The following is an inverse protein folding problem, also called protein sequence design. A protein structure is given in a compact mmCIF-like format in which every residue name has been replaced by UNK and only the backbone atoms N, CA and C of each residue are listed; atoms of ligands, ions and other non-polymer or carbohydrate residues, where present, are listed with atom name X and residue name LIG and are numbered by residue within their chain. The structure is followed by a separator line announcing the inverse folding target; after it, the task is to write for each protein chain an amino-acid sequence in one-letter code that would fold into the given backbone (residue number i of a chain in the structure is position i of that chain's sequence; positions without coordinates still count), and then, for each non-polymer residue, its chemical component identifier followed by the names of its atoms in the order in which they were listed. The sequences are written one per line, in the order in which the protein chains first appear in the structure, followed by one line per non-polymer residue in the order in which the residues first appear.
data_IF_633806872493
#
_entry.id   IF_633806872493
#
_cell.length_a   1.000
_cell.length_b   1.000
_cell.length_c   1.000
_cell.angle_alpha   90.00
_cell.angle_beta   90.00
_cell.angle_gamma   90.00
#
_symmetry.space_group_name_H-M   'P 1'
#
loop_
_entity.id
_entity.type
_entity.pdbx_description
1 polymer ?
#
# COMPACT_ATOMS: atom_id res chain seq x y z
N UNK A 1 6.29 -10.95 -18.52
CA UNK A 1 7.03 -9.70 -18.24
C UNK A 1 7.36 -9.68 -16.29
N UNK A 2 8.16 -9.54 -16.27
CA UNK A 2 8.56 -9.26 -14.72
C UNK A 2 9.00 -7.57 -15.07
N UNK A 3 8.24 -6.94 -14.00
CA UNK A 3 7.81 -5.50 -14.03
C UNK A 3 9.15 -5.48 -12.65
N UNK A 4 9.62 -4.01 -12.79
CA UNK A 4 10.91 -4.03 -11.73
C UNK A 4 10.00 -3.15 -10.53
N UNK A 5 8.99 -2.50 -10.73
CA UNK A 5 8.47 -1.54 -10.35
C UNK A 5 6.51 -1.84 -9.64
N UNK A 6 6.06 -1.43 -8.65
CA UNK A 6 4.98 -1.62 -8.32
C UNK A 6 4.47 -0.71 -7.47
N UNK A 7 2.83 -0.44 -7.85
CA UNK A 7 2.08 0.17 -6.97
C UNK A 7 1.07 -1.05 -5.81
N UNK A 8 1.13 -0.81 -5.13
CA UNK A 8 0.57 -1.88 -3.87
C UNK A 8 -0.76 -0.55 -3.17
N UNK A 9 -2.30 -1.29 -3.42
CA UNK A 9 -2.85 -0.45 -3.12
C UNK A 9 -3.81 -1.13 -1.63
N UNK A 10 -3.83 -0.69 -0.49
CA UNK A 10 -4.89 -1.42 0.40
C UNK A 10 -5.76 0.10 0.66
N UNK A 11 -6.30 -0.79 2.06
CA UNK A 11 -6.90 0.25 2.79
C UNK A 11 -6.27 0.11 4.10
N UNK A 12 -7.18 1.86 5.25
CA UNK A 12 -6.77 1.82 6.81
C UNK A 12 -8.03 2.01 6.87
N UNK A 13 -8.56 1.26 8.09
CA UNK A 13 -9.47 2.24 8.66
C UNK A 13 -9.67 3.39 9.03
N UNK A 14 -11.17 4.62 9.07
CA UNK A 14 -10.73 5.99 9.61
C UNK A 14 -10.15 6.42 10.58
N UNK A 15 -10.19 5.59 11.92
CA UNK A 15 -9.89 5.41 12.95
C UNK A 15 -8.34 5.13 13.15
N UNK A 16 -7.60 4.26 12.05
CA UNK A 16 -6.11 4.29 12.16
C UNK A 16 -5.18 5.16 12.24
N UNK A 17 -3.55 5.07 12.51
CA UNK A 17 -2.69 5.95 12.23
C UNK A 17 -2.07 5.48 10.85
N UNK A 18 -2.61 6.65 9.83
CA UNK A 18 -2.39 6.30 8.50
C UNK A 18 -1.11 6.95 8.66
N UNK A 19 -0.63 7.88 8.84
CA UNK A 19 0.77 8.36 8.96
C UNK A 19 1.92 7.67 9.41
N UNK A 20 1.44 6.96 10.78
CA UNK A 20 2.58 6.13 11.29
C UNK A 20 2.72 4.90 10.68
N UNK A 21 1.90 4.63 9.92
CA UNK A 21 1.95 3.17 9.04
C UNK A 21 2.27 3.54 7.69
N UNK A 22 2.31 4.56 6.94
CA UNK A 22 3.35 5.54 5.79
C UNK A 22 4.41 5.45 6.06
N UNK A 23 4.76 6.02 7.51
CA UNK A 23 6.32 6.82 7.53
C UNK A 23 6.85 4.90 8.20
N UNK A 24 6.19 4.34 8.97
CA UNK A 24 6.60 2.95 9.43
C UNK A 24 7.54 2.29 8.11
N UNK A 25 6.95 1.82 7.05
CA UNK A 25 6.70 1.77 5.46
C UNK A 25 8.01 2.11 4.92
N UNK A 26 8.30 3.30 4.56
CA UNK A 26 9.31 4.14 3.94
C UNK A 26 10.79 4.47 4.99
N UNK A 27 10.66 4.68 6.03
CA UNK A 27 11.61 4.32 7.26
C UNK A 27 12.60 2.79 7.02
N UNK A 28 11.37 1.84 7.20
CA UNK A 28 11.95 0.31 7.00
C UNK A 28 12.41 0.10 5.16
N UNK A 29 12.30 0.88 4.53
CA UNK A 29 12.77 1.08 3.27
C UNK A 29 12.33 -0.35 2.42
N UNK A 30 10.97 -0.25 2.51
CA UNK A 30 9.83 -1.12 2.08
C UNK A 30 8.93 -0.49 0.73
N UNK A 31 8.72 0.61 1.30
CA UNK A 31 7.94 1.77 0.11
C UNK A 31 9.07 3.03 -0.15
N UNK A 32 9.16 3.23 -1.50
CA UNK A 32 9.83 4.34 -1.55
C UNK A 32 8.59 5.91 -1.24
N UNK A 33 7.61 5.65 -1.74
CA UNK A 33 6.61 6.46 -1.65
C UNK A 33 5.07 6.07 -1.20
N UNK A 34 4.04 6.67 -0.17
CA UNK A 34 3.07 6.44 0.41
C UNK A 34 2.14 7.42 0.25
N UNK A 35 0.93 7.25 -0.38
CA UNK A 35 0.27 8.43 -0.58
C UNK A 35 -0.91 8.29 0.41
N UNK A 36 -1.50 8.83 1.42
CA UNK A 36 -2.82 8.78 1.54
C UNK A 36 -3.71 9.53 1.48
N UNK A 37 -5.23 8.84 0.77
CA UNK A 37 -6.12 9.48 0.35
C UNK A 37 -6.40 10.20 1.37
N UNK A 38 -7.87 11.24 1.10
CA UNK A 38 -8.71 11.52 2.05
C UNK A 38 -9.47 10.38 2.20
N UNK A 39 -10.48 10.80 3.43
CA UNK A 39 -11.33 9.82 3.82
C UNK A 39 -12.64 9.51 2.88
N UNK A 40 -12.74 8.23 2.52
CA UNK A 40 -13.89 7.71 1.78
C UNK A 40 -14.43 6.29 2.37
N UNK A 41 -15.21 5.46 1.88
CA UNK A 41 -16.32 4.71 2.22
C UNK A 41 -16.18 3.07 1.23
N UNK A 42 -15.87 2.46 1.94
CA UNK A 42 -16.04 1.00 1.27
C UNK A 42 -17.20 0.33 1.37
N UNK A 43 -17.41 -0.11 -0.04
CA UNK A 43 -18.68 -0.76 0.43
C UNK A 43 -18.38 -2.16 -0.34
N UNK A 44 -18.83 -3.18 0.50
CA UNK A 44 -18.39 -5.00 0.14
C UNK A 44 -19.92 -5.48 0.81
N UNK A 45 -19.73 -6.93 0.56
CA UNK A 45 -20.54 -8.06 0.99
C UNK A 45 -19.91 -8.57 1.98
N UNK A 46 -20.47 -8.79 3.03
CA UNK A 46 -19.96 -9.42 4.53
C UNK A 46 -20.69 -10.12 4.99
N UNK A 47 -20.90 -11.76 5.50
CA UNK A 47 -21.93 -12.34 6.48
C UNK A 47 -23.20 -12.00 5.42
N UNK A 48 -23.30 -12.20 4.32
CA UNK A 48 -24.26 -11.96 3.12
C UNK A 48 -25.04 -10.60 3.41
N UNK A 49 -24.84 -9.70 4.27
CA UNK A 49 -25.39 -8.28 3.89
C UNK A 49 -24.24 -7.49 2.92
N UNK A 50 -24.51 -6.40 2.78
CA UNK A 50 -23.58 -4.89 2.36
C UNK A 50 -23.53 -4.41 3.55
N UNK A 51 -22.11 -4.22 3.76
CA UNK A 51 -21.69 -2.84 4.91
C UNK A 51 -21.34 -1.91 3.99
N UNK A 52 -21.01 -0.50 4.76
CA UNK A 52 -20.65 -0.14 4.29
C UNK A 52 -19.59 0.65 5.52
N UNK A 53 -18.14 0.61 5.06
CA UNK A 53 -17.01 1.50 6.36
C UNK A 53 -16.38 2.75 6.28
N UNK A 54 -15.96 3.65 6.88
CA UNK A 54 -15.48 4.62 6.82
C UNK A 54 -14.06 4.04 6.27
N UNK A 55 -12.95 4.65 5.29
CA UNK A 55 -11.48 4.21 4.98
C UNK A 55 -10.89 5.16 4.73
N UNK A 56 -9.82 4.78 4.68
CA UNK A 56 -8.34 5.82 3.48
C UNK A 56 -8.13 4.86 2.83
N UNK A 57 -8.09 5.03 1.14
CA UNK A 57 -7.00 4.55 0.62
C UNK A 57 -5.44 5.04 0.91
N UNK A 58 -4.98 3.74 0.65
CA UNK A 58 -3.47 3.89 0.61
C UNK A 58 -2.49 3.18 -0.84
N UNK A 59 -1.88 4.14 -1.09
CA UNK A 59 -1.25 4.04 -2.36
C UNK A 59 -0.11 4.22 -2.37
N UNK A 60 0.99 2.92 -2.10
CA UNK A 60 2.19 2.55 -1.64
C UNK A 60 2.98 2.40 -3.22
N UNK A 61 4.33 3.21 -3.21
CA UNK A 61 4.96 2.58 -4.60
C UNK A 61 6.56 1.82 -4.13
N UNK A 62 6.64 0.95 -4.72
CA UNK A 62 7.88 0.47 -4.14
C UNK A 62 8.13 -0.50 -5.93
N UNK A 63 9.43 -0.82 -5.16
CA UNK A 63 10.52 -1.85 -6.18
C UNK A 63 9.87 -3.44 -6.02
N UNK A 64 9.55 -3.97 -6.65
CA UNK A 64 8.89 -5.88 -7.11
C UNK A 64 9.24 -6.73 -6.45
N UNK A 65 11.08 -6.32 -5.85
CA UNK A 65 11.45 -7.68 -5.09
C UNK A 65 11.16 -7.34 -3.60
N UNK A 66 10.64 -6.11 -3.22
CA UNK A 66 10.47 -5.54 -1.71
C UNK A 66 8.55 -6.05 -1.50
N UNK A 67 7.85 -6.53 -2.48
CA UNK A 67 6.47 -6.89 -2.39
C UNK A 67 6.34 -7.67 -1.37
N UNK A 68 7.21 -8.73 -1.30
CA UNK A 68 6.85 -9.83 0.07
C UNK A 68 7.44 -8.99 0.76
N UNK A 69 8.37 -8.27 1.28
CA UNK A 69 8.66 -8.38 2.83
C UNK A 69 7.47 -7.24 3.06
N UNK A 70 7.27 -6.08 2.02
CA UNK A 70 5.83 -5.26 2.41
C UNK A 70 5.24 -5.36 2.91
N UNK A 71 4.17 -6.84 1.87
CA UNK A 71 3.27 -7.47 2.39
C UNK A 71 3.49 -7.91 3.66
N UNK A 72 4.57 -8.59 4.48
CA UNK A 72 4.36 -9.57 5.56
C UNK A 72 4.56 -7.90 6.66
N UNK A 73 4.88 -7.27 6.18
CA UNK A 73 4.72 -5.50 7.21
C UNK A 73 4.07 -5.20 7.08
N UNK A 74 2.96 -5.11 6.08
CA UNK A 74 1.42 -4.60 6.27
C UNK A 74 0.48 -5.08 7.15
N UNK A 75 0.38 -6.56 6.74
CA UNK A 75 -0.41 -7.18 7.68
C UNK A 75 -0.28 -7.73 9.29
N UNK A 76 1.65 -7.04 9.84
CA UNK A 76 1.44 -7.34 10.69
C UNK A 76 1.28 -6.03 12.00
N UNK A 77 1.00 -4.20 10.44
CA UNK A 77 0.69 -3.17 11.49
C UNK A 77 -1.14 -3.18 11.26
N UNK A 78 -1.47 -4.29 10.06
CA UNK A 78 -2.66 -3.51 9.74
C UNK A 78 -3.91 -4.44 11.19
N UNK A 79 -4.72 -3.25 10.97
CA UNK A 79 -5.62 -3.63 12.48
C UNK A 79 -6.70 -5.21 11.65
N UNK A 80 -7.33 -5.01 10.51
CA UNK A 80 -8.13 -6.13 9.73
C UNK A 80 -7.15 -7.63 9.75
N UNK A 81 -7.93 -8.41 9.87
CA UNK A 81 -7.33 -9.59 10.17
C UNK A 81 -6.70 -9.73 8.46
N UNK A 82 -7.53 -9.66 7.28
CA UNK A 82 -7.38 -9.43 5.58
C UNK A 82 -7.65 -8.47 5.06
N UNK A 83 -6.89 -7.68 5.08
CA UNK A 83 -6.59 -6.14 4.95
C UNK A 83 -6.71 -6.23 3.19
N UNK A 84 -7.42 -5.59 2.24
CA UNK A 84 -6.85 -5.03 0.75
C UNK A 84 -5.77 -5.23 0.41
N UNK A 85 -4.65 -5.36 -0.52
CA UNK A 85 -3.68 -5.74 -0.75
C UNK A 85 -3.51 -5.99 -1.91
N UNK A 86 -3.33 -5.50 -3.36
CA UNK A 86 -3.56 -5.36 -4.16
C UNK A 86 -2.42 -4.86 -5.31
N UNK A 87 -1.72 -5.49 -5.62
CA UNK A 87 0.28 -5.34 -6.79
C UNK A 87 -0.47 -4.99 -7.97
N UNK A 88 -0.21 -3.86 -8.54
CA UNK A 88 0.04 -3.20 -9.71
C UNK A 88 1.01 -3.44 -10.20
N UNK A 89 1.19 -3.84 -11.65
CA UNK A 89 2.42 -3.30 -12.20
C UNK A 89 2.99 -1.89 -12.64
N UNK A 90 3.90 -1.42 -12.77
CA UNK A 90 4.26 -0.31 -13.68
C UNK A 90 5.05 -0.83 -14.70
N UNK A 91 4.29 -0.17 -15.90
CA UNK A 91 4.68 -0.39 -16.76
C UNK A 91 5.89 0.38 -17.53
N UNK A 92 5.71 1.99 -17.50
CA UNK A 92 6.24 2.89 -17.79
C UNK A 92 6.21 3.70 -17.01
N UNK A 93 7.36 4.98 -17.24
CA UNK A 93 7.09 6.04 -16.07
C UNK A 93 8.38 7.11 -16.30
N UNK A 94 8.30 8.16 -15.96
CA UNK A 94 9.48 9.07 -15.60
C UNK A 94 11.08 7.89 -15.06
N UNK A 95 11.97 7.71 -15.81
CA UNK A 95 12.75 7.08 -15.62
C UNK A 95 13.98 7.37 -14.20
N UNK A 96 13.79 8.71 -13.97
CA UNK A 96 14.54 9.10 -12.88
C UNK A 96 13.92 8.52 -11.39
N UNK A 97 12.24 8.63 -11.93
CA UNK A 97 11.23 8.69 -10.54
C UNK A 97 11.68 7.00 -10.35
N UNK A 98 11.86 5.88 -11.31
CA UNK A 98 11.70 4.64 -11.05
C UNK A 98 12.91 4.30 -10.83
N UNK A 99 14.06 4.68 -11.15
CA UNK A 99 15.74 4.85 -10.51
C UNK A 99 14.77 5.46 -9.14
N UNK A 100 14.55 6.46 -8.82
CA UNK A 100 14.63 6.65 -7.47
C UNK A 100 13.72 5.50 -6.38
N UNK A 101 12.99 5.08 -7.00
CA UNK A 101 12.16 3.88 -6.23
C UNK A 101 12.76 2.97 -5.86
N UNK A 102 13.72 2.35 -6.79
CA UNK A 102 14.84 1.16 -6.51
C UNK A 102 16.01 1.85 -5.35
N UNK A 103 16.57 3.18 -5.54
CA UNK A 103 17.38 3.69 -4.76
C UNK A 103 16.88 4.10 -3.38
N UNK A 104 15.65 4.26 -3.50
CA UNK A 104 15.16 4.47 -1.29
C UNK A 104 14.77 3.29 -1.34
N UNK A 105 14.42 2.18 -1.74
CA UNK A 105 13.96 0.91 -1.28
C UNK A 105 15.20 -0.62 -0.98
N UNK A 106 16.60 0.42 -1.54
CA UNK A 106 17.73 -0.76 -1.36
C UNK A 106 18.37 -0.63 0.33
#
# INVERSE_FOLDING_TARGET
MNHEYAIVLTTLPADADAQSFARTLVDERLAACVNLLPAMESVYRWGGKIEQEAERQIVIKTSRDRVVALWERVRDLHPYDVPEFIVLAIVDGNDAYLRWIAEATT
#
